data_IF_108981989927
#
_entry.id   IF_108981989927
#
_cell.length_a   1.000
_cell.length_b   1.000
_cell.length_c   1.000
_cell.angle_alpha   90.00
_cell.angle_beta   90.00
_cell.angle_gamma   90.00
#
_symmetry.space_group_name_H-M   'P 1'
#
loop_
_entity.id
_entity.type
_entity.pdbx_description
1 polymer ?
#
# COMPACT_ATOMS: atom_id res chain seq x y z
N UNK A 1 8.70 20.53 -13.10
CA UNK A 1 7.99 18.87 -13.49
C UNK A 1 9.63 18.14 -13.70
N UNK A 2 10.01 16.94 -12.87
CA UNK A 2 10.50 16.15 -12.94
C UNK A 2 10.36 15.70 -13.93
N UNK A 3 11.56 15.12 -15.54
CA UNK A 3 11.64 14.30 -16.02
C UNK A 3 11.68 12.87 -15.40
N UNK A 4 11.08 11.99 -15.87
CA UNK A 4 11.72 10.80 -15.35
C UNK A 4 13.06 9.95 -16.32
N UNK A 5 13.76 9.68 -15.85
CA UNK A 5 14.79 8.51 -16.20
C UNK A 5 14.62 7.82 -17.31
N UNK A 6 15.53 7.90 -18.26
CA UNK A 6 15.28 6.82 -19.42
C UNK A 6 16.02 5.68 -18.83
N UNK A 7 15.62 4.61 -19.29
CA UNK A 7 16.11 2.95 -19.67
C UNK A 7 17.85 2.93 -19.03
N UNK A 8 18.53 3.79 -19.65
CA UNK A 8 19.80 3.55 -19.75
C UNK A 8 20.83 4.57 -18.71
N UNK A 9 19.87 5.29 -17.81
CA UNK A 9 20.29 6.35 -16.53
C UNK A 9 19.57 5.27 -15.09
N UNK A 10 18.91 3.97 -15.68
CA UNK A 10 18.63 2.84 -14.44
C UNK A 10 19.58 2.12 -14.14
N UNK A 11 19.82 1.84 -13.01
CA UNK A 11 20.64 0.79 -12.66
C UNK A 11 20.20 -0.54 -12.78
N UNK A 12 20.93 -1.22 -12.97
CA UNK A 12 20.51 -3.41 -12.78
C UNK A 12 19.66 -3.68 -11.25
N UNK A 13 20.52 -3.52 -10.33
CA UNK A 13 19.82 -2.91 -9.13
C UNK A 13 18.39 -2.83 -8.35
N UNK A 14 18.20 -1.43 -9.68
CA UNK A 14 17.05 -1.10 -9.42
C UNK A 14 15.99 -1.87 -10.50
N UNK A 15 16.17 -2.36 -11.14
CA UNK A 15 15.65 -2.96 -11.74
C UNK A 15 15.43 -4.20 -11.20
N UNK A 16 16.09 -4.45 -10.66
CA UNK A 16 16.01 -6.12 -9.40
C UNK A 16 15.17 -6.10 -8.37
N UNK A 17 14.54 -4.85 -7.56
CA UNK A 17 13.62 -4.69 -6.83
C UNK A 17 12.34 -4.44 -7.05
N UNK A 18 12.40 -4.20 -8.23
CA UNK A 18 11.01 -4.10 -9.64
C UNK A 18 10.61 -5.25 -10.39
N UNK A 19 10.93 -5.07 -11.68
CA UNK A 19 10.67 -6.26 -12.54
C UNK A 19 11.32 -6.25 -14.16
N UNK A 20 12.61 -6.66 -13.83
CA UNK A 20 13.52 -7.73 -12.98
C UNK A 20 14.11 -9.27 -13.54
N UNK A 21 15.29 -9.85 -13.43
CA UNK A 21 16.41 -9.21 -13.11
C UNK A 21 17.42 -10.35 -11.77
N UNK A 22 16.74 -10.49 -9.28
CA UNK A 22 16.36 -11.89 -8.13
C UNK A 22 15.48 -13.06 -8.24
N UNK A 23 15.83 -14.19 -8.86
CA UNK A 23 15.94 -15.38 -9.77
C UNK A 23 14.02 -15.60 -9.87
N UNK A 24 13.07 -15.12 -9.01
CA UNK A 24 11.63 -15.03 -9.36
C UNK A 24 11.05 -14.01 -9.18
N UNK A 25 10.20 -13.67 -9.35
CA UNK A 25 8.96 -12.45 -8.91
C UNK A 25 7.98 -12.46 -9.09
N UNK A 26 6.81 -11.78 -8.47
CA UNK A 26 5.12 -12.01 -9.06
C UNK A 26 4.70 -11.54 -10.62
N UNK A 27 4.47 -12.52 -11.13
CA UNK A 27 3.57 -12.38 -12.56
C UNK A 27 2.87 -11.12 -12.33
N UNK A 28 2.33 -11.07 -13.12
CA UNK A 28 0.71 -9.83 -13.66
C UNK A 28 0.02 -10.48 -12.49
N UNK A 29 -0.40 -11.79 -13.01
CA UNK A 29 -1.85 -12.60 -12.39
C UNK A 29 -1.08 -12.75 -10.59
N UNK A 30 -0.50 -12.90 -10.33
CA UNK A 30 0.36 -12.75 -9.05
C UNK A 30 -0.28 -11.65 -8.02
N UNK A 31 0.48 -10.72 -8.57
CA UNK A 31 -0.12 -8.98 -8.04
C UNK A 31 -1.82 -9.13 -8.08
N UNK A 32 -2.71 -9.35 -9.01
CA UNK A 32 -3.83 -8.67 -8.92
C UNK A 32 -4.42 -10.35 -7.72
N UNK A 33 -3.95 -11.36 -7.99
CA UNK A 33 -4.27 -12.56 -6.96
C UNK A 33 -4.20 -11.81 -5.42
N UNK A 34 -3.55 -11.14 -5.49
CA UNK A 34 -2.73 -10.28 -4.22
C UNK A 34 -3.45 -9.26 -3.35
N UNK A 35 -3.49 -8.33 -4.62
CA UNK A 35 -4.30 -7.23 -4.37
C UNK A 35 -5.75 -7.47 -4.32
N UNK A 36 -6.41 -8.42 -5.03
CA UNK A 36 -7.82 -9.17 -4.64
C UNK A 36 -7.65 -9.30 -3.34
N UNK A 37 -7.06 -10.41 -3.18
CA UNK A 37 -7.39 -10.86 -1.67
C UNK A 37 -7.14 -9.74 -0.37
N UNK A 38 -6.05 -8.86 -0.76
CA UNK A 38 -6.19 -7.40 -0.17
C UNK A 38 -7.19 -6.62 0.22
N UNK A 39 -8.09 -6.74 -1.22
CA UNK A 39 -9.44 -5.84 -0.94
C UNK A 39 -10.44 -6.60 -0.82
N UNK A 40 -10.81 -7.93 -0.64
CA UNK A 40 -11.69 -8.88 -0.17
C UNK A 40 -11.36 -9.21 1.28
N UNK A 41 -10.30 -8.96 1.93
CA UNK A 41 -9.95 -9.36 3.08
C UNK A 41 -9.80 -8.64 4.22
N UNK A 42 -9.46 -8.66 5.38
CA UNK A 42 -10.07 -7.76 6.86
C UNK A 42 -9.59 -6.53 6.94
N UNK A 43 -9.06 -5.92 5.67
CA UNK A 43 -8.18 -5.03 5.80
C UNK A 43 -8.19 -4.21 4.28
N UNK A 44 -9.66 -4.36 3.63
CA UNK A 44 -10.11 -3.68 2.65
C UNK A 44 -11.08 -2.61 3.00
N UNK A 45 -11.75 -1.81 1.83
CA UNK A 45 -12.78 -0.96 2.13
C UNK A 45 -13.84 -1.22 2.96
N UNK A 46 -14.34 -2.20 2.71
CA UNK A 46 -15.73 -2.42 2.47
C UNK A 46 -15.95 -3.56 3.96
N UNK A 47 -15.33 -3.25 5.22
CA UNK A 47 -15.47 -3.72 6.34
C UNK A 47 -15.92 -2.97 7.55
N UNK A 48 -16.12 -3.59 8.72
CA UNK A 48 -17.35 -2.56 9.28
C UNK A 48 -16.16 -1.04 10.22
N UNK A 49 -15.05 -1.51 10.70
CA UNK A 49 -13.98 -0.81 11.04
C UNK A 49 -13.84 -0.04 9.92
N UNK A 50 -13.42 0.10 8.80
CA UNK A 50 -13.77 1.02 7.97
C UNK A 50 -14.53 2.06 6.96
N UNK A 51 -16.14 1.42 7.17
CA UNK A 51 -17.19 1.96 7.00
C UNK A 51 -17.64 3.23 8.43
N UNK A 52 -17.27 3.04 9.38
CA UNK A 52 -16.99 3.62 10.79
C UNK A 52 -16.02 4.49 10.99
N UNK A 53 -15.16 4.04 10.34
CA UNK A 53 -13.37 5.34 10.18
C UNK A 53 -13.63 6.79 9.90
N UNK A 54 -13.51 7.67 10.40
CA UNK A 54 -14.18 9.11 9.94
C UNK A 54 -13.01 9.52 8.67
N UNK A 55 -12.01 8.94 8.63
CA UNK A 55 -11.11 8.92 7.27
C UNK A 55 -10.47 8.01 6.96
N UNK A 56 -9.81 7.67 5.42
CA UNK A 56 -9.32 6.81 4.56
C UNK A 56 -7.94 6.66 5.60
N UNK A 57 -6.96 5.31 4.89
CA UNK A 57 -5.49 5.69 5.33
C UNK A 57 -4.92 6.03 4.05
N UNK A 58 -4.84 6.73 3.46
CA UNK A 58 -4.49 7.22 2.06
C UNK A 58 -4.05 8.72 2.40
N UNK A 59 -5.03 9.28 3.90
CA UNK A 59 -5.16 10.48 3.69
C UNK A 59 -4.37 10.46 5.04
N UNK A 60 -3.70 8.97 5.42
CA UNK A 60 -3.34 9.04 7.22
C UNK A 60 -1.71 9.57 7.01
N UNK A 61 -1.41 10.48 7.78
CA UNK A 61 0.38 10.35 7.90
C UNK A 61 1.08 9.69 8.49
N UNK A 62 0.61 8.63 8.90
CA UNK A 62 0.71 7.42 9.29
C UNK A 62 0.41 5.87 8.50
N UNK A 63 0.48 6.32 6.75
CA UNK A 63 0.34 5.54 5.86
C UNK A 63 1.87 5.63 5.28
N UNK A 64 2.01 4.54 5.21
CA UNK A 64 3.43 3.88 4.28
C UNK A 64 3.18 3.31 3.28
N UNK A 65 2.71 4.06 2.00
CA UNK A 65 2.46 3.17 0.87
C UNK A 65 3.56 2.65 -0.16
N UNK A 66 2.96 1.11 -0.56
CA UNK A 66 4.09 0.02 -1.29
C UNK A 66 4.62 0.99 -2.18
N UNK A 67 5.60 0.60 -2.44
CA UNK A 67 6.55 0.66 -3.48
C UNK A 67 6.27 -0.14 -5.05
N UNK A 68 6.30 0.27 -6.38
CA UNK A 68 5.99 0.05 -7.60
C UNK A 68 4.63 0.04 -8.07
N UNK A 69 4.06 -1.06 -8.80
CA UNK A 69 2.58 -0.92 -9.05
C UNK A 69 1.52 -1.05 -8.49
N UNK A 70 1.61 -1.43 -6.93
CA UNK A 70 0.54 -1.77 -6.07
C UNK A 70 0.49 -0.41 -5.31
N UNK A 71 1.35 1.03 -5.16
CA UNK A 71 1.86 2.07 -4.21
C UNK A 71 0.49 2.71 -4.45
N UNK A 72 -0.50 3.19 -5.31
CA UNK A 72 -1.63 3.64 -5.77
C UNK A 72 -2.89 3.17 -4.70
N UNK A 73 -2.83 1.91 -4.41
CA UNK A 73 -3.81 1.12 -3.99
C UNK A 73 -3.56 0.35 -2.61
N UNK A 74 -2.46 0.44 -2.33
CA UNK A 74 -1.91 0.02 -0.51
C UNK A 74 -0.86 0.47 -0.13
N UNK A 75 -0.81 0.68 1.32
CA UNK A 75 -0.17 0.90 2.23
C UNK A 75 0.19 0.13 3.49
N UNK A 76 1.14 0.37 4.14
CA UNK A 76 1.41 -0.13 5.38
C UNK A 76 0.95 1.10 6.52
N UNK A 77 0.37 0.58 7.27
CA UNK A 77 -0.28 1.15 8.81
C UNK A 77 1.24 1.46 9.36
N UNK A 78 1.59 2.57 9.87
CA UNK A 78 2.88 2.59 10.92
C UNK A 78 1.95 3.41 12.42
N UNK A 79 1.47 3.17 12.57
CA UNK A 79 0.27 4.13 14.23
C UNK A 79 0.40 2.94 15.24
N UNK A 80 1.28 2.83 16.09
CA UNK A 80 1.40 2.29 17.29
C UNK A 80 -0.16 1.44 17.83
N UNK A 81 -0.85 2.51 17.80
CA UNK A 81 -1.90 2.70 18.30
C UNK A 81 -3.37 2.21 17.66
N UNK A 82 -2.79 1.98 16.71
CA UNK A 82 -3.91 1.30 15.59
C UNK A 82 -4.47 -0.20 15.52
N UNK A 83 -5.05 -1.06 15.58
CA UNK A 83 -5.03 -2.10 15.35
C UNK A 83 -4.75 -2.63 13.71
N UNK A 84 -4.51 -2.05 13.44
CA UNK A 84 -3.82 -2.13 11.71
C UNK A 84 -2.05 -1.85 11.72
N UNK A 85 -1.83 -1.42 12.75
CA UNK A 85 0.21 -1.65 12.78
C UNK A 85 0.67 -2.41 12.23
N UNK A 86 2.04 -2.45 11.54
CA UNK A 86 2.45 -3.41 10.36
C UNK A 86 1.60 -4.16 9.79
N UNK A 87 0.28 -3.96 9.20
CA UNK A 87 -0.09 -4.45 8.39
C UNK A 87 -0.67 -4.31 7.23
N UNK A 88 -0.89 -4.44 6.01
CA UNK A 88 -1.13 -4.18 4.88
C UNK A 88 -2.55 -3.24 4.50
N UNK A 89 -2.65 -2.55 4.47
CA UNK A 89 -4.11 -1.94 4.29
C UNK A 89 -4.63 -0.68 2.84
N UNK A 90 -5.21 -1.40 2.15
CA UNK A 90 -6.31 -0.45 1.48
C UNK A 90 -6.28 0.55 1.62
N UNK A 91 -5.78 1.40 0.42
CA UNK A 91 -5.41 3.06 0.29
C UNK A 91 -6.64 3.84 0.91
N UNK A 92 -8.06 3.15 0.91
CA UNK A 92 -9.40 3.50 1.03
C UNK A 92 -9.84 2.76 2.36
N UNK A 93 -9.13 1.86 2.86
CA UNK A 93 -9.62 1.33 4.23
C UNK A 93 -9.44 2.31 5.41
N UNK A 94 -10.19 1.97 6.44
CA UNK A 94 -9.90 2.80 7.71
C UNK A 94 -9.81 2.21 9.21
N UNK A 95 -9.17 2.74 10.30
CA UNK A 95 -8.77 1.69 11.67
C UNK A 95 -9.07 2.56 12.59
N UNK A 96 -10.08 3.59 12.40
CA UNK A 96 -10.25 4.79 13.76
C UNK A 96 -9.32 5.75 13.84
N UNK A 97 -7.96 5.38 14.22
CA UNK A 97 -6.98 5.68 14.65
C UNK A 97 -6.03 6.48 13.26
N UNK A 98 -6.61 7.27 12.90
CA UNK A 98 -5.94 8.29 11.74
C UNK A 98 -5.18 9.47 12.67
N UNK A 99 -4.44 10.12 11.67
CA UNK A 99 -3.38 10.77 12.04
C UNK A 99 -4.01 11.78 12.64
N UNK A 100 -5.23 12.38 12.05
CA UNK A 100 -6.47 13.61 12.31
C UNK A 100 -7.43 13.28 12.77
N UNK A 101 -7.63 11.81 14.02
CA UNK A 101 -8.10 11.60 15.03
C UNK A 101 -7.85 12.23 15.94
N UNK A 102 -8.62 13.40 15.97
CA UNK A 102 -8.67 14.59 17.38
C UNK A 102 -9.15 13.95 18.43
N UNK A 103 -8.58 13.91 19.37
CA UNK A 103 -9.27 13.44 21.02
C UNK A 103 -9.68 14.06 21.81
#
# INVERSE_FOLDING_TARGET
SAVLPSDEDLDLHQLFELGAGRLRVLSIEGRDQAAKRWIEGDRGPNVDIARWAPKNCGTCGFYLPISGSLRQAFGVCANAISPEDARVVAVNHGCGAHSEAIN
#
